data_IF_115428144917
#
_entry.id   IF_115428144917
#
_cell.length_a   1.000
_cell.length_b   1.000
_cell.length_c   1.000
_cell.angle_alpha   90.00
_cell.angle_beta   90.00
_cell.angle_gamma   90.00
#
_symmetry.space_group_name_H-M   'P 1'
#
loop_
_entity.id
_entity.type
_entity.pdbx_description
1 polymer ?
#
# COMPACT_ATOMS: atom_id res chain seq x y z
N UNK A 1 -29.65 -24.02 7.50
CA UNK A 1 -27.93 -23.95 7.99
C UNK A 1 -27.54 -22.37 7.22
N UNK A 2 -28.01 -21.08 7.29
CA UNK A 2 -28.35 -20.22 6.94
C UNK A 2 -26.91 -19.35 6.95
N UNK A 3 -25.57 -19.70 6.05
CA UNK A 3 -24.52 -19.09 6.05
C UNK A 3 -24.07 -17.66 6.00
N UNK A 4 -24.78 -17.06 7.02
CA UNK A 4 -24.07 -15.73 7.28
C UNK A 4 -23.10 -15.45 7.68
N UNK A 5 -22.08 -15.88 6.57
CA UNK A 5 -20.93 -14.77 7.05
C UNK A 5 -21.74 -13.38 6.65
N UNK A 6 -22.01 -12.92 8.01
CA UNK A 6 -21.98 -11.18 7.76
C UNK A 6 -20.77 -10.72 7.58
N UNK A 7 -20.97 -10.35 6.78
CA UNK A 7 -19.53 -9.34 5.48
C UNK A 7 -19.59 -7.85 7.01
N UNK A 8 -18.43 -8.31 7.63
CA UNK A 8 -18.18 -7.23 8.39
C UNK A 8 -18.42 -5.88 7.96
N UNK A 9 -18.87 -5.11 8.79
CA UNK A 9 -18.56 -3.50 8.69
C UNK A 9 -17.68 -3.09 8.13
N UNK A 10 -17.12 -2.89 7.06
CA UNK A 10 -15.92 -1.87 5.89
C UNK A 10 -16.40 -0.98 7.08
N UNK A 11 -15.48 -1.06 8.17
CA UNK A 11 -14.79 0.40 8.70
C UNK A 11 -13.00 0.14 7.54
N UNK A 12 -12.72 1.04 7.24
CA UNK A 12 -11.84 0.85 6.06
C UNK A 12 -10.03 0.56 6.50
N UNK A 13 -9.75 -0.72 5.91
CA UNK A 13 -8.72 -1.41 5.98
C UNK A 13 -8.03 -0.44 5.17
N UNK A 14 -6.66 -0.42 4.90
CA UNK A 14 -5.72 -0.44 4.08
C UNK A 14 -5.64 -1.24 3.16
N UNK A 15 -5.67 -1.22 1.46
CA UNK A 15 -5.72 -2.40 0.88
C UNK A 15 -4.99 -2.17 -0.62
N UNK A 16 -4.00 -3.36 -0.91
CA UNK A 16 -3.58 -3.20 -2.55
C UNK A 16 -4.16 -4.24 -3.23
N UNK A 17 -4.20 -3.35 -3.96
CA UNK A 17 -5.16 -4.19 -5.65
C UNK A 17 -3.72 -4.29 -6.31
N UNK A 18 -3.57 -5.82 -6.89
CA UNK A 18 -3.09 -6.17 -8.11
C UNK A 18 -3.35 -6.84 -8.95
N UNK A 19 -3.39 -6.25 -10.43
CA UNK A 19 -3.70 -6.23 -11.74
C UNK A 19 -2.31 -6.33 -12.72
N UNK A 20 -2.83 -7.61 -12.93
CA UNK A 20 -1.16 -8.32 -13.71
C UNK A 20 -1.66 -8.14 -15.07
N UNK A 21 -0.94 -7.23 -15.75
CA UNK A 21 -0.83 -6.63 -17.40
C UNK A 21 -0.83 -8.08 -18.18
N UNK A 22 -1.55 -8.24 -19.29
CA UNK A 22 -1.55 -9.65 -20.28
C UNK A 22 -0.64 -9.19 -21.15
N UNK A 23 0.21 -8.41 -21.43
CA UNK A 23 0.95 -7.38 -22.50
C UNK A 23 2.51 -7.37 -22.65
N UNK A 24 2.53 -7.34 -20.88
CA UNK A 24 3.84 -6.59 -20.83
C UNK A 24 3.84 -7.30 -19.20
N UNK A 25 5.26 -7.37 -18.88
CA UNK A 25 5.96 -8.01 -17.08
C UNK A 25 5.75 -6.88 -16.15
N UNK A 26 4.46 -6.35 -16.26
CA UNK A 26 4.02 -5.19 -15.43
C UNK A 26 3.03 -5.63 -14.56
N UNK A 27 2.83 -5.29 -13.30
CA UNK A 27 1.49 -5.46 -12.32
C UNK A 27 1.25 -3.63 -11.79
N UNK A 28 -0.11 -3.66 -12.35
CA UNK A 28 -0.38 -2.25 -11.96
C UNK A 28 -1.32 -2.49 -10.53
N UNK A 29 -0.39 -1.78 -10.00
CA UNK A 29 -0.62 -2.06 -8.00
C UNK A 29 -1.55 -0.48 -7.46
N UNK A 30 -2.64 -0.73 -6.53
CA UNK A 30 -3.47 0.15 -6.68
C UNK A 30 -3.27 0.33 -4.41
N UNK A 31 -2.78 1.44 -4.05
CA UNK A 31 -2.83 1.29 -2.80
C UNK A 31 -3.97 2.25 -2.45
N UNK A 32 -5.00 1.31 -1.38
CA UNK A 32 -5.75 2.50 -0.52
C UNK A 32 -5.60 2.69 0.78
N UNK A 33 -5.54 3.95 1.03
CA UNK A 33 -5.10 4.44 2.70
C UNK A 33 -6.37 5.00 3.30
N UNK A 34 -7.29 4.27 3.87
CA UNK A 34 -8.49 5.19 5.15
C UNK A 34 -7.94 6.37 5.39
N UNK A 35 -7.90 7.51 5.50
CA UNK A 35 -7.31 8.61 6.82
C UNK A 35 -8.03 9.41 6.51
N UNK A 36 -9.09 9.58 6.94
CA UNK A 36 -9.95 10.92 6.53
C UNK A 36 -9.64 12.20 7.37
N UNK A 37 -8.81 12.25 8.14
CA UNK A 37 -8.20 13.21 9.19
C UNK A 37 -6.83 13.71 9.05
N UNK A 38 -6.19 12.77 7.78
CA UNK A 38 -5.07 12.98 7.24
C UNK A 38 -5.02 14.23 6.31
N UNK A 39 -3.91 15.19 6.27
CA UNK A 39 -3.38 15.79 5.23
C UNK A 39 -2.75 15.24 4.17
N UNK A 40 -1.75 14.29 4.66
CA UNK A 40 -1.06 13.99 3.53
C UNK A 40 -0.52 12.36 3.68
N UNK A 41 -0.77 11.65 2.57
CA UNK A 41 -0.41 10.15 2.78
C UNK A 41 0.65 10.30 1.27
N UNK A 42 1.59 9.47 1.68
CA UNK A 42 2.82 8.71 0.52
C UNK A 42 2.63 7.50 0.65
N UNK A 43 2.85 6.27 -0.38
CA UNK A 43 3.65 5.11 -0.01
C UNK A 43 5.36 5.61 -0.70
N UNK A 44 5.83 4.82 0.11
CA UNK A 44 7.62 4.82 -0.08
C UNK A 44 8.07 3.19 -0.03
N UNK A 45 8.68 3.18 -1.01
CA UNK A 45 9.62 2.02 -1.30
C UNK A 45 10.41 1.49 -1.95
N UNK A 46 10.78 0.20 -2.35
CA UNK A 46 12.23 0.41 -2.86
C UNK A 46 11.57 0.83 -4.81
N UNK A 47 10.45 0.78 -5.28
CA UNK A 47 10.05 1.35 -6.45
C UNK A 47 10.23 2.88 -6.68
N UNK A 48 10.27 3.54 -5.76
CA UNK A 48 10.55 5.13 -6.18
C UNK A 48 11.75 5.55 -5.28
N UNK A 49 12.72 4.49 -4.61
CA UNK A 49 13.92 4.87 -3.71
C UNK A 49 13.87 5.72 -2.56
N UNK A 50 12.21 5.44 -1.72
CA UNK A 50 11.72 5.34 -0.83
C UNK A 50 11.82 7.22 -0.71
N UNK A 51 11.32 7.93 -1.53
CA UNK A 51 11.05 9.54 -1.65
C UNK A 51 9.63 9.84 -1.60
N UNK A 52 9.59 10.76 -0.63
CA UNK A 52 7.59 10.72 -0.02
C UNK A 52 7.39 11.88 -1.51
N UNK A 53 8.31 12.68 -1.83
CA UNK A 53 7.62 13.70 -2.61
C UNK A 53 7.36 13.38 -3.95
N UNK A 54 7.70 11.93 -4.65
CA UNK A 54 7.54 11.26 -5.80
C UNK A 54 6.92 10.32 -5.68
N UNK A 55 5.83 10.06 -4.68
CA UNK A 55 4.86 8.99 -4.53
C UNK A 55 3.46 9.85 -3.53
N UNK A 56 3.50 10.55 -3.68
CA UNK A 56 2.19 11.23 -2.78
C UNK A 56 0.61 10.39 -3.51
N UNK A 57 -0.17 9.70 -2.37
CA UNK A 57 -1.50 9.65 -2.58
C UNK A 57 -2.19 10.29 -2.91
N UNK A 58 -3.40 10.11 -4.11
CA UNK A 58 -4.52 11.48 -3.98
C UNK A 58 -5.50 11.39 -2.76
N UNK A 59 -5.67 12.57 -1.82
CA UNK A 59 -7.04 12.74 -1.22
C UNK A 59 -8.38 12.05 -1.96
N UNK A 60 -9.21 11.55 -1.97
CA UNK A 60 -10.43 10.97 -2.50
C UNK A 60 -11.65 12.09 -1.58
N UNK A 61 -12.53 12.16 -2.41
CA UNK A 61 -13.80 13.15 -1.38
C UNK A 61 -14.39 12.26 -0.19
N UNK A 62 -14.40 11.08 0.07
CA UNK A 62 -15.01 9.74 0.93
C UNK A 62 -13.62 9.76 1.83
N UNK A 63 -12.72 10.72 1.98
CA UNK A 63 -11.58 10.84 2.93
C UNK A 63 -10.23 9.33 2.71
N UNK A 64 -10.91 8.97 1.59
CA UNK A 64 -9.54 7.61 0.89
C UNK A 64 -8.16 8.24 0.33
N UNK A 65 -7.43 8.15 0.83
CA UNK A 65 -5.92 8.22 -0.24
C UNK A 65 -5.69 7.17 -1.11
N UNK A 66 -5.55 7.31 -2.59
CA UNK A 66 -5.20 6.47 -3.55
C UNK A 66 -4.15 6.91 -4.60
N UNK A 67 -3.48 5.76 -4.78
CA UNK A 67 -2.38 6.40 -5.85
C UNK A 67 -2.07 4.46 -6.88
N UNK A 68 -1.52 4.56 -8.09
CA UNK A 68 -1.27 3.44 -8.11
C UNK A 68 0.12 3.14 -9.25
N UNK A 69 0.54 2.43 -9.30
CA UNK A 69 2.33 1.83 -9.74
C UNK A 69 1.98 1.41 -10.65
N UNK A 70 3.11 1.13 -11.90
CA UNK A 70 3.46 -0.12 -12.50
C UNK A 70 4.59 -0.49 -11.98
N UNK A 71 4.49 -1.92 -11.98
CA UNK A 71 5.65 -2.12 -11.24
C UNK A 71 6.01 -3.68 -12.45
N UNK A 72 7.45 -3.82 -12.29
CA UNK A 72 7.95 -4.63 -12.81
C UNK A 72 7.20 -6.31 -12.36
N UNK A 73 6.85 -7.35 -12.31
CA UNK A 73 6.75 -8.77 -11.83
C UNK A 73 7.87 -9.46 -11.34
N UNK A 74 7.81 -10.65 -11.07
CA UNK A 74 8.97 -11.55 -10.44
C UNK A 74 9.60 -10.74 -9.83
N UNK A 75 9.04 -9.77 -8.50
CA UNK A 75 10.20 -8.84 -8.26
C UNK A 75 9.34 -8.72 -6.36
N UNK A 76 10.24 -8.68 -5.66
CA UNK A 76 9.63 -7.96 -4.17
C UNK A 76 9.92 -6.42 -3.79
N UNK A 77 9.25 -6.00 -3.37
CA UNK A 77 9.55 -4.59 -2.93
C UNK A 77 9.67 -4.27 -1.65
N UNK A 78 10.36 -3.92 -0.74
CA UNK A 78 9.76 -3.59 0.58
C UNK A 78 9.55 -1.94 0.36
N UNK A 79 8.10 -1.60 1.53
CA UNK A 79 7.44 -0.28 1.08
C UNK A 79 7.00 0.12 3.03
N UNK A 80 6.56 1.19 3.02
CA UNK A 80 5.53 2.11 3.94
C UNK A 80 4.94 2.67 3.25
N UNK A 81 3.76 3.07 4.22
CA UNK A 81 2.86 4.16 4.02
C UNK A 81 3.53 5.40 4.90
N UNK A 82 3.57 6.70 4.77
CA UNK A 82 3.95 7.76 5.51
C UNK A 82 2.56 8.46 5.51
N UNK A 83 2.07 8.56 6.85
CA UNK A 83 1.23 9.60 7.39
C UNK A 83 1.21 10.25 7.49
N UNK A 84 1.01 11.98 7.03
CA UNK A 84 1.65 12.74 8.31
C UNK A 84 2.65 12.95 9.05
N UNK A 85 3.92 12.40 7.90
CA UNK A 85 5.23 12.07 8.46
C UNK A 85 5.14 10.64 9.52
N UNK A 86 4.65 10.19 9.99
CA UNK A 86 4.21 9.02 10.88
C UNK A 86 4.79 7.73 9.65
N UNK A 87 5.46 7.33 9.81
CA UNK A 87 5.84 5.56 8.81
C UNK A 87 4.32 4.12 9.63
N UNK A 88 4.06 4.07 8.19
CA UNK A 88 2.78 2.63 9.06
C UNK A 88 3.07 1.76 7.81
N UNK A 89 3.37 0.62 8.64
CA UNK A 89 2.78 -0.46 7.60
C UNK A 89 1.38 -1.08 6.59
N UNK A 90 1.90 -2.13 6.00
CA UNK A 90 0.60 -2.74 5.60
C UNK A 90 -0.03 -3.78 6.83
N UNK A 91 -1.28 -3.81 6.87
CA UNK A 91 -1.33 -4.64 8.29
C UNK A 91 -1.49 -6.27 7.25
N UNK A 92 -2.08 -6.27 5.92
CA UNK A 92 -2.21 -7.31 5.37
C UNK A 92 -1.15 -7.22 3.96
N UNK A 93 0.43 -7.10 4.51
CA UNK A 93 1.11 -6.85 3.46
C UNK A 93 1.31 -8.43 2.97
N UNK A 94 2.18 -9.05 2.11
CA UNK A 94 2.44 -10.00 1.41
C UNK A 94 3.63 -11.30 2.70
N UNK A 95 4.68 -10.06 3.34
CA UNK A 95 4.81 -10.91 4.52
C UNK A 95 5.33 -9.17 4.80
N UNK A 96 6.75 -9.47 6.13
CA UNK A 96 7.10 -8.44 6.65
C UNK A 96 8.76 -8.84 6.49
N UNK A 97 9.87 -7.50 6.27
CA UNK A 97 11.08 -7.70 6.22
C UNK A 97 11.79 -7.21 7.20
N UNK A 98 12.18 -7.49 8.20
CA UNK A 98 13.45 -7.20 9.35
C UNK A 98 14.06 -5.73 8.63
N UNK A 99 14.55 -4.64 8.59
CA UNK A 99 15.46 -3.57 8.25
C UNK A 99 16.12 -2.74 9.54
N UNK A 100 17.31 -3.38 9.69
CA UNK A 100 18.66 -2.76 10.42
C UNK A 100 18.69 -1.30 10.47
N UNK A 101 18.87 -0.80 9.43
CA UNK A 101 19.04 0.56 9.25
C UNK A 101 17.33 1.77 10.12
N UNK A 102 16.48 0.85 9.72
CA UNK A 102 15.34 1.38 10.41
C UNK A 102 14.81 1.30 11.63
N UNK A 103 15.28 -0.01 12.45
CA UNK A 103 15.15 -0.68 13.55
C UNK A 103 13.54 -1.28 13.89
N UNK A 104 13.20 -1.93 12.67
CA UNK A 104 11.92 -2.52 12.46
C UNK A 104 11.65 -3.59 11.25
N UNK A 105 10.54 -3.67 10.82
CA UNK A 105 10.29 -4.40 10.02
C UNK A 105 9.46 -2.94 9.20
N UNK A 106 9.61 -3.44 7.64
CA UNK A 106 8.74 -3.06 6.13
C UNK A 106 8.14 -3.64 5.99
N UNK A 107 6.94 -3.73 5.55
CA UNK A 107 6.00 -4.65 4.30
C UNK A 107 6.71 -4.84 3.24
N UNK A 108 6.47 -5.88 2.57
CA UNK A 108 6.41 -6.54 1.30
C UNK A 108 5.78 -6.27 0.57
N UNK A 109 5.48 -6.09 -0.49
CA UNK A 109 4.99 -6.62 -1.98
C UNK A 109 5.83 -7.43 -2.91
N UNK A 110 4.97 -8.45 -2.86
CA UNK A 110 5.53 -9.67 -3.90
C UNK A 110 4.40 -9.41 -5.15
N UNK A 111 5.08 -9.71 -6.18
CA UNK A 111 4.89 -9.32 -7.63
C UNK A 111 4.85 -10.63 -8.58
#
# INVERSE_FOLDING_TARGET
MHCFVSELKLFGTMAIKKQYLKSKPVCKVTFTVPADEAKTVAVVGDFNKWNPKKSSLTKLKNGTFKGTFDLPVENSYEFRYLIDGTYTNEAEADRYQWNDYAGTENAVLEL
#
